data_IF_592261702087
#
_entry.id   IF_592261702087
#
_cell.length_a   1.000
_cell.length_b   1.000
_cell.length_c   1.000
_cell.angle_alpha   90.00
_cell.angle_beta   90.00
_cell.angle_gamma   90.00
#
_symmetry.space_group_name_H-M   'P 1'
#
loop_
_entity.id
_entity.type
_entity.pdbx_description
1 polymer ?
#
# COMPACT_ATOMS: atom_id res chain seq x y z
N UNK A 1 8.35 25.02 55.83
CA UNK A 1 7.72 25.32 54.43
C UNK A 1 7.81 24.29 53.37
N UNK A 2 7.30 22.83 53.18
CA UNK A 2 6.99 21.85 52.33
C UNK A 2 7.22 22.04 50.50
N UNK A 3 8.19 22.39 49.87
CA UNK A 3 8.06 22.22 48.63
C UNK A 3 8.35 20.98 47.86
N UNK A 4 7.05 20.44 47.78
CA UNK A 4 6.28 19.44 46.95
C UNK A 4 7.08 19.65 45.63
N UNK A 5 7.98 18.94 45.10
CA UNK A 5 8.35 18.79 43.80
C UNK A 5 7.25 18.08 42.85
N UNK A 6 6.60 18.66 41.98
CA UNK A 6 6.01 17.42 41.45
C UNK A 6 6.28 17.15 40.15
N UNK A 7 6.84 16.01 40.46
CA UNK A 7 7.72 14.91 38.91
C UNK A 7 6.43 14.64 38.19
N UNK A 8 6.34 15.40 36.80
CA UNK A 8 5.65 14.96 35.68
C UNK A 8 5.82 13.60 35.15
N UNK A 9 5.68 12.39 35.13
CA UNK A 9 6.06 11.77 34.65
C UNK A 9 5.64 11.46 33.06
N UNK A 10 6.41 11.87 31.74
CA UNK A 10 5.94 12.26 30.78
C UNK A 10 6.25 10.90 29.83
N UNK A 11 4.79 10.35 30.17
CA UNK A 11 5.11 8.30 29.10
C UNK A 11 4.76 9.01 27.67
N UNK A 12 6.55 8.78 27.25
CA UNK A 12 6.24 8.74 26.12
C UNK A 12 6.00 7.58 25.35
N UNK A 13 4.80 7.33 24.92
CA UNK A 13 4.16 6.00 24.23
C UNK A 13 4.83 6.07 22.90
N UNK A 14 5.91 5.33 23.11
CA UNK A 14 6.57 5.48 21.46
C UNK A 14 6.13 4.34 20.79
N UNK A 15 5.03 4.94 20.05
CA UNK A 15 3.81 4.02 19.08
C UNK A 15 4.94 3.70 18.03
N UNK A 16 4.96 1.89 18.12
CA UNK A 16 6.07 1.33 17.39
C UNK A 16 4.91 1.07 16.47
N UNK A 17 4.40 2.20 15.32
CA UNK A 17 3.83 1.57 14.30
C UNK A 17 4.76 0.31 13.30
N UNK A 18 3.89 -0.30 13.38
CA UNK A 18 4.35 -1.65 12.95
C UNK A 18 4.20 -1.55 11.63
N UNK A 19 5.33 -1.53 10.68
CA UNK A 19 5.25 -1.16 9.53
C UNK A 19 4.57 -2.36 8.71
N UNK A 20 3.78 -2.67 7.54
CA UNK A 20 2.89 -3.76 7.17
C UNK A 20 3.97 -3.92 5.83
N UNK A 21 4.19 -5.15 5.66
CA UNK A 21 4.76 -5.43 4.54
C UNK A 21 3.82 -6.62 3.50
N UNK A 22 3.57 -5.39 2.26
CA UNK A 22 3.51 -6.48 0.88
C UNK A 22 4.45 -6.82 0.19
N UNK A 23 3.44 -7.82 -0.44
CA UNK A 23 4.06 -8.55 -1.46
C UNK A 23 2.95 -8.01 -2.98
N UNK A 24 3.68 -7.36 -3.48
CA UNK A 24 2.69 -6.76 -4.98
C UNK A 24 3.29 -7.59 -5.98
N UNK A 25 2.32 -7.58 -7.13
CA UNK A 25 2.69 -8.27 -8.38
C UNK A 25 2.12 -7.16 -9.58
N UNK A 26 2.89 -6.43 -10.79
CA UNK A 26 2.01 -6.38 -11.46
C UNK A 26 2.02 -7.88 -13.16
N UNK A 27 0.66 -7.75 -13.38
CA UNK A 27 0.75 -8.90 -14.34
C UNK A 27 0.30 -8.09 -15.39
N UNK A 28 0.32 -8.55 -16.86
CA UNK A 28 0.11 -8.31 -18.25
C UNK A 28 -0.34 -8.98 -18.63
N UNK A 29 -1.58 -9.50 -19.56
CA UNK A 29 -2.27 -10.49 -19.51
C UNK A 29 -1.86 -11.92 -19.08
N UNK A 30 -2.52 -11.25 -17.97
CA UNK A 30 -2.40 -12.54 -16.71
C UNK A 30 -0.72 -13.22 -16.55
N UNK A 31 0.25 -12.67 -17.16
CA UNK A 31 1.34 -12.67 -16.93
C UNK A 31 2.12 -12.06 -16.09
N UNK A 32 2.93 -12.43 -14.77
CA UNK A 32 3.44 -11.60 -13.69
C UNK A 32 4.59 -10.79 -14.48
N UNK A 33 4.50 -9.48 -14.98
CA UNK A 33 6.00 -8.95 -15.48
C UNK A 33 7.01 -8.42 -14.41
N UNK A 34 6.31 -7.80 -13.50
CA UNK A 34 6.97 -7.46 -12.10
C UNK A 34 6.84 -8.08 -10.67
N UNK A 35 7.62 -8.09 -9.92
CA UNK A 35 7.14 -8.43 -8.84
C UNK A 35 8.24 -7.30 -7.70
N UNK A 36 7.17 -6.78 -6.62
CA UNK A 36 7.97 -5.98 -5.58
C UNK A 36 7.06 -6.47 -4.15
N UNK A 37 8.26 -6.16 -3.02
CA UNK A 37 7.96 -6.31 -1.79
C UNK A 37 7.84 -4.83 -1.21
N UNK A 38 6.93 -4.61 -0.53
CA UNK A 38 7.14 -3.07 0.24
C UNK A 38 6.84 -3.30 1.67
N UNK A 39 7.74 -2.05 2.11
CA UNK A 39 7.30 -1.83 4.11
C UNK A 39 6.23 -0.56 3.90
N UNK A 40 5.28 -0.35 4.60
CA UNK A 40 4.24 0.77 4.48
C UNK A 40 4.31 0.96 5.95
N UNK A 41 4.57 2.69 5.94
CA UNK A 41 4.21 3.00 6.82
C UNK A 41 2.52 3.81 7.14
N UNK A 42 1.78 3.86 8.01
CA UNK A 42 0.56 4.12 8.14
C UNK A 42 0.59 5.52 7.88
N UNK A 43 -0.61 5.64 7.12
CA UNK A 43 -0.54 6.89 6.38
C UNK A 43 0.19 7.84 5.22
N UNK A 44 1.31 6.96 4.99
CA UNK A 44 2.52 7.34 4.14
C UNK A 44 1.97 6.29 2.75
N UNK A 45 2.46 7.52 1.32
CA UNK A 45 2.25 6.51 0.04
C UNK A 45 3.33 6.21 -0.18
N UNK A 46 3.03 4.63 -0.82
CA UNK A 46 4.60 3.94 -1.15
C UNK A 46 4.44 3.68 -2.67
N UNK A 47 5.37 4.11 -3.44
CA UNK A 47 5.21 3.59 -5.11
C UNK A 47 5.52 2.23 -4.84
N UNK A 48 4.46 1.62 -5.99
CA UNK A 48 4.72 0.25 -6.42
C UNK A 48 5.76 0.26 -7.71
N UNK A 49 5.01 0.17 -9.04
CA UNK A 49 5.28 0.36 -10.27
C UNK A 49 5.52 1.30 -11.21
N UNK A 50 6.47 1.33 -11.54
CA UNK A 50 6.86 2.99 -12.74
C UNK A 50 7.48 2.80 -14.43
N UNK A 51 6.75 3.17 -15.00
CA UNK A 51 7.38 2.77 -16.47
C UNK A 51 6.12 2.38 -17.42
N UNK A 52 6.60 2.32 -18.96
CA UNK A 52 5.17 2.84 -19.91
C UNK A 52 3.99 3.91 -19.66
N UNK A 53 4.24 4.76 -19.32
CA UNK A 53 2.96 6.16 -18.50
C UNK A 53 2.88 5.76 -17.87
N UNK A 54 2.56 4.17 -17.10
CA UNK A 54 2.12 3.87 -15.87
C UNK A 54 2.90 4.02 -14.40
N UNK A 55 2.11 4.52 -13.37
CA UNK A 55 2.66 4.71 -12.11
C UNK A 55 2.03 3.88 -11.16
N UNK A 56 2.22 3.60 -10.21
CA UNK A 56 0.87 2.84 -8.74
C UNK A 56 1.63 3.17 -7.77
N UNK A 57 0.69 3.43 -6.82
CA UNK A 57 0.99 3.42 -5.42
C UNK A 57 0.31 2.72 -4.71
N UNK A 58 0.09 2.27 -3.29
CA UNK A 58 -0.09 1.95 -2.01
C UNK A 58 -0.15 2.89 -1.03
N UNK A 59 -1.15 2.86 -0.41
CA UNK A 59 -1.01 3.66 1.08
C UNK A 59 -2.02 2.82 2.30
N UNK A 60 -1.49 2.04 3.69
CA UNK A 60 -2.39 2.16 4.56
C UNK A 60 -2.71 3.38 5.09
N UNK A 61 -4.72 3.05 4.85
CA UNK A 61 -4.97 4.02 5.56
C UNK A 61 -5.29 4.64 6.63
N UNK A 62 -6.11 3.01 7.29
CA UNK A 62 -5.69 2.93 8.79
C UNK A 62 -5.55 1.16 8.31
N UNK A 63 -5.09 1.04 9.91
CA UNK A 63 -4.43 -0.87 10.22
C UNK A 63 -5.04 -1.35 9.69
N UNK A 64 -4.72 -2.58 8.58
CA UNK A 64 -4.98 -3.43 8.06
C UNK A 64 -6.08 -2.73 6.66
N UNK A 65 -6.33 -1.42 6.34
CA UNK A 65 -7.12 -1.31 5.60
C UNK A 65 -6.20 -0.37 4.30
N UNK A 66 -6.26 -0.59 2.62
CA UNK A 66 -5.58 0.28 1.91
C UNK A 66 -6.00 0.58 0.86
N UNK A 67 -5.25 1.41 -0.04
CA UNK A 67 -5.49 1.94 -1.24
C UNK A 67 -4.84 2.04 -1.84
N UNK A 68 -5.19 1.45 -3.48
CA UNK A 68 -4.11 1.81 -4.41
C UNK A 68 -4.52 1.93 -5.56
N UNK A 69 -3.86 2.93 -5.86
CA UNK A 69 -4.22 3.90 -7.36
C UNK A 69 -3.28 3.50 -8.37
N UNK A 70 -3.20 3.43 -9.52
CA UNK A 70 -2.89 3.45 -10.79
C UNK A 70 -3.08 4.62 -11.72
N UNK A 71 -2.03 5.57 -11.94
CA UNK A 71 -2.32 6.27 -13.00
C UNK A 71 -1.56 6.28 -14.55
N UNK A 72 -2.34 6.22 -15.56
CA UNK A 72 -1.97 5.72 -16.94
C UNK A 72 -1.66 6.80 -17.81
N UNK A 73 -1.02 8.19 -17.75
CA UNK A 73 -0.60 9.32 -18.38
C UNK A 73 -1.02 9.16 -20.13
N UNK A 74 -0.96 7.76 -21.05
CA UNK A 74 -0.83 7.40 -21.87
C UNK A 74 -2.46 7.62 -22.37
N UNK A 75 -3.23 7.67 -21.30
CA UNK A 75 -4.95 7.40 -21.60
C UNK A 75 -5.18 8.50 -20.49
N UNK A 76 -4.88 9.23 -19.59
CA UNK A 76 -5.04 10.44 -19.27
C UNK A 76 -6.04 9.35 -17.83
N UNK A 77 -6.40 8.56 -17.32
CA UNK A 77 -6.82 7.92 -16.57
C UNK A 77 -6.06 7.51 -14.96
N UNK A 78 -7.35 7.23 -14.24
CA UNK A 78 -6.34 7.27 -12.86
C UNK A 78 -7.48 5.81 -12.57
N UNK A 79 -6.91 4.81 -11.95
CA UNK A 79 -8.01 3.66 -11.46
C UNK A 79 -7.73 3.55 -10.31
N UNK A 80 -8.59 3.26 -9.13
CA UNK A 80 -8.52 2.96 -7.64
C UNK A 80 -9.06 1.70 -7.37
N UNK A 81 -8.91 1.24 -6.37
CA UNK A 81 -9.40 0.03 -5.48
C UNK A 81 -8.86 0.16 -3.91
N UNK A 82 -10.00 -0.08 -2.75
CA UNK A 82 -9.91 -0.14 -1.54
C UNK A 82 -10.24 -1.44 -1.16
N UNK A 83 -9.16 -1.60 0.07
CA UNK A 83 -9.94 -2.51 0.62
C UNK A 83 -8.83 -3.17 1.86
N UNK A 84 -9.43 -3.87 2.81
CA UNK A 84 -8.48 -4.77 3.60
C UNK A 84 -7.18 -5.53 2.63
N UNK A 85 -6.29 -5.94 3.02
CA UNK A 85 -5.71 -6.73 2.45
C UNK A 85 -5.40 -8.31 3.70
N UNK A 86 -5.07 -9.07 3.24
CA UNK A 86 -4.78 -10.40 3.80
C UNK A 86 -3.65 -11.16 2.93
N UNK A 87 -3.63 -12.02 3.54
CA UNK A 87 -2.65 -13.22 2.58
C UNK A 87 -3.66 -14.09 1.48
N UNK A 88 -5.05 -14.39 2.16
CA UNK A 88 -6.07 -15.19 1.56
C UNK A 88 -6.48 -14.26 0.96
N UNK A 89 -6.49 -12.76 1.21
CA UNK A 89 -7.26 -12.38 0.19
C UNK A 89 -6.56 -10.85 0.19
N UNK A 90 -6.21 -10.94 -1.49
CA UNK A 90 -5.20 -9.75 -1.80
C UNK A 90 -5.90 -8.51 -2.13
N UNK A 91 -5.32 -7.18 -2.13
CA UNK A 91 -5.80 -6.26 -3.05
C UNK A 91 -5.63 -5.64 -4.38
N UNK A 92 -6.66 -6.44 -5.34
CA UNK A 92 -6.77 -5.88 -6.89
C UNK A 92 -7.14 -4.59 -7.13
N UNK A 93 -6.11 -4.17 -8.23
CA UNK A 93 -6.69 -3.09 -9.03
C UNK A 93 -6.46 -3.81 -10.40
N UNK A 94 -7.43 -3.78 -11.87
CA UNK A 94 -7.41 -4.01 -12.51
C UNK A 94 -8.38 -3.64 -13.76
N UNK A 95 -7.61 -3.44 -14.76
CA UNK A 95 -8.42 -2.73 -16.04
C UNK A 95 -8.32 -3.90 -16.76
N UNK A 96 -9.13 -4.06 -17.50
CA UNK A 96 -9.59 -4.96 -18.63
C UNK A 96 -10.39 -4.24 -20.26
N UNK A 97 -9.62 -3.87 -21.30
CA UNK A 97 -9.98 -3.94 -22.74
C UNK A 97 -9.96 -4.55 -23.42
N UNK A 98 -10.15 -4.32 -24.55
CA UNK A 98 -9.97 -5.41 -25.50
C UNK A 98 -8.54 -5.62 -26.13
N UNK A 99 -7.60 -4.66 -25.65
CA UNK A 99 -6.27 -4.40 -26.42
C UNK A 99 -5.37 -5.16 -25.31
N UNK A 100 -6.11 -4.65 -23.99
CA UNK A 100 -5.01 -4.89 -22.30
C UNK A 100 -5.63 -5.38 -21.73
N UNK A 101 -5.32 -5.73 -20.96
CA UNK A 101 -4.94 -6.55 -19.50
C UNK A 101 -3.68 -6.14 -18.79
N UNK A 102 -4.29 -5.34 -17.39
CA UNK A 102 -3.36 -5.09 -16.63
C UNK A 102 -3.96 -5.24 -15.44
N UNK A 103 -3.05 -6.17 -14.73
CA UNK A 103 -3.72 -6.29 -13.06
C UNK A 103 -2.29 -5.84 -11.98
N UNK A 104 -2.47 -5.23 -11.14
CA UNK A 104 -1.65 -5.22 -9.83
C UNK A 104 -2.64 -5.68 -8.60
N UNK A 105 -1.72 -6.34 -7.94
CA UNK A 105 -2.33 -7.62 -7.05
C UNK A 105 -1.28 -7.36 -6.04
N UNK A 106 -2.13 -7.34 -4.72
CA UNK A 106 -1.03 -6.82 -3.05
C UNK A 106 -1.28 -7.58 -2.40
N UNK A 107 -0.53 -8.33 -1.81
CA UNK A 107 -1.23 -9.73 -0.42
C UNK A 107 -0.07 -8.95 0.15
N UNK A 108 -0.32 -9.47 2.04
CA UNK A 108 0.26 -9.65 3.08
C UNK A 108 1.31 -10.65 2.90
N UNK A 109 2.62 -10.46 3.54
CA UNK A 109 3.28 -11.40 3.44
C UNK A 109 3.08 -11.96 4.61
N UNK A 110 3.33 -13.38 4.54
CA UNK A 110 3.29 -14.02 5.96
C UNK A 110 4.86 -13.88 6.74
N UNK A 111 4.39 -13.52 8.11
CA UNK A 111 5.10 -13.58 9.36
C UNK A 111 6.10 -14.60 9.90
#
# INVERSE_FOLDING_TARGET
MKNIILTTVLVLVTQTTLATTLNCVEKMANTVTRTQKVDLDLGKRASLFSGDGNTSYITEKKPGFFSMELFMAGREQRLYSEGPISEAAPLILAIWTRDELIEIECSQLVK
#
